data_IF_976591465290
#
_entry.id   IF_976591465290
#
_cell.length_a   1.000
_cell.length_b   1.000
_cell.length_c   1.000
_cell.angle_alpha   90.00
_cell.angle_beta   90.00
_cell.angle_gamma   90.00
#
_symmetry.space_group_name_H-M   'P 1'
#
loop_
_entity.id
_entity.type
_entity.pdbx_description
1 polymer ?
#
# COMPACT_ATOMS: atom_id res chain seq x y z
N UNK A 1 4.01 12.88 -18.81
CA UNK A 1 4.38 11.94 -17.44
C UNK A 1 4.65 13.41 -16.57
N UNK A 2 5.84 14.44 -16.22
CA UNK A 2 6.35 14.86 -15.49
C UNK A 2 5.39 16.24 -15.50
N UNK A 3 4.94 16.61 -16.19
CA UNK A 3 4.26 17.91 -16.33
C UNK A 3 2.49 17.55 -15.52
N UNK A 4 2.52 16.01 -15.86
CA UNK A 4 1.05 15.62 -14.76
C UNK A 4 0.87 15.32 -13.53
N UNK A 5 2.44 14.81 -13.69
CA UNK A 5 2.80 14.60 -11.78
C UNK A 5 2.99 16.00 -10.78
N UNK A 6 3.78 16.66 -11.72
CA UNK A 6 3.84 18.07 -11.49
C UNK A 6 2.55 18.82 -11.00
N UNK A 7 1.75 19.18 -11.70
CA UNK A 7 0.05 19.48 -11.63
C UNK A 7 -0.38 19.17 -10.46
N UNK A 8 -0.32 17.79 -9.92
CA UNK A 8 -1.08 17.22 -9.07
C UNK A 8 -0.11 17.33 -7.41
N UNK A 9 0.98 17.62 -7.96
CA UNK A 9 2.01 17.67 -6.40
C UNK A 9 1.62 19.08 -5.98
N UNK A 10 0.88 20.37 -6.86
CA UNK A 10 0.96 21.73 -7.07
C UNK A 10 -0.55 21.51 -5.85
N UNK A 11 -1.48 20.60 -6.40
CA UNK A 11 -2.77 20.14 -5.81
C UNK A 11 -2.29 20.15 -4.55
N UNK A 12 -1.68 18.76 -4.35
CA UNK A 12 -1.42 18.65 -2.85
C UNK A 12 -0.64 19.42 -1.92
N UNK A 13 -0.03 20.12 -2.76
CA UNK A 13 0.63 21.21 -1.96
C UNK A 13 -0.52 22.45 -1.03
N UNK A 14 -1.20 22.84 -2.06
CA UNK A 14 -2.29 23.64 -2.37
C UNK A 14 -2.88 23.18 -0.80
N UNK A 15 -3.44 22.00 -0.86
CA UNK A 15 -4.06 21.00 0.10
C UNK A 15 -3.87 20.62 1.45
N UNK A 16 -2.70 21.13 1.87
CA UNK A 16 -1.91 20.53 2.91
C UNK A 16 -1.45 18.79 3.32
N UNK A 17 -1.32 18.34 1.67
CA UNK A 17 -1.37 16.61 1.93
C UNK A 17 -0.02 16.22 2.51
N UNK A 18 0.03 15.51 3.66
CA UNK A 18 1.02 14.93 4.58
C UNK A 18 2.05 14.21 3.52
N UNK A 19 1.63 13.18 2.19
CA UNK A 19 2.36 12.05 1.57
C UNK A 19 2.14 12.89 0.00
N UNK A 20 2.96 12.94 -0.70
CA UNK A 20 2.69 12.89 -2.43
C UNK A 20 3.31 11.57 -2.77
N UNK A 21 2.26 10.67 -3.33
CA UNK A 21 2.70 9.84 -4.41
C UNK A 21 3.05 9.60 -5.94
N UNK A 22 4.69 9.72 -5.90
CA UNK A 22 4.76 9.92 -7.44
C UNK A 22 3.99 9.11 -8.62
N UNK A 23 4.09 8.17 -8.50
CA UNK A 23 3.38 7.21 -9.11
C UNK A 23 2.78 5.91 -8.13
N UNK A 24 2.06 5.07 -9.02
CA UNK A 24 1.71 3.71 -8.30
C UNK A 24 1.43 2.41 -9.16
N UNK A 25 2.02 1.40 -8.87
CA UNK A 25 2.10 0.11 -9.69
C UNK A 25 2.98 0.62 -11.40
N UNK A 26 3.52 1.46 -11.51
CA UNK A 26 4.13 1.89 -12.88
C UNK A 26 5.23 0.79 -13.34
N UNK A 27 5.06 -0.65 -13.00
CA UNK A 27 5.95 -2.09 -13.21
C UNK A 27 6.91 -1.69 -14.89
N UNK A 28 6.34 -1.31 -15.52
CA UNK A 28 6.81 -0.96 -16.69
C UNK A 28 7.48 -0.28 -17.14
N UNK A 29 7.72 0.90 -16.20
CA UNK A 29 9.03 2.27 -16.36
C UNK A 29 9.88 1.95 -15.00
N UNK A 30 9.72 1.49 -14.26
CA UNK A 30 10.31 1.48 -13.02
C UNK A 30 11.92 0.91 -12.74
N UNK A 31 12.18 0.14 -14.17
CA UNK A 31 13.65 -0.16 -14.91
C UNK A 31 14.16 1.13 -14.86
N UNK A 32 13.21 2.57 -15.26
CA UNK A 32 13.98 3.31 -15.88
C UNK A 32 14.46 4.88 -15.29
N UNK A 33 15.68 4.01 -14.17
CA UNK A 33 16.19 5.12 -12.93
C UNK A 33 16.25 6.55 -13.39
N UNK A 34 17.13 7.09 -14.30
CA UNK A 34 17.06 8.10 -14.84
C UNK A 34 16.44 9.00 -14.71
N UNK A 35 14.56 8.40 -15.58
CA UNK A 35 13.56 9.06 -15.97
C UNK A 35 13.12 9.74 -14.26
N UNK A 36 13.00 8.42 -13.37
CA UNK A 36 12.34 8.33 -12.23
C UNK A 36 12.87 9.73 -11.14
N UNK A 37 14.36 9.53 -11.34
CA UNK A 37 15.25 10.32 -10.44
C UNK A 37 14.30 12.04 -10.83
N UNK A 38 14.69 12.03 -12.41
CA UNK A 38 14.19 13.47 -12.60
C UNK A 38 12.76 13.74 -12.43
N UNK A 39 11.51 12.65 -12.38
CA UNK A 39 10.40 13.37 -12.14
C UNK A 39 10.46 13.60 -10.75
N UNK A 40 10.90 12.80 -9.97
CA UNK A 40 10.98 13.29 -8.26
C UNK A 40 11.51 14.29 -8.10
N UNK A 41 12.71 14.68 -8.87
CA UNK A 41 13.50 16.35 -8.34
C UNK A 41 12.01 16.77 -8.93
N UNK A 42 11.74 17.25 -10.08
CA UNK A 42 10.81 17.91 -11.02
C UNK A 42 9.52 18.23 -9.97
N UNK A 43 8.86 16.62 -9.23
CA UNK A 43 7.71 17.40 -8.01
C UNK A 43 8.04 18.28 -7.29
N UNK A 44 9.31 18.07 -6.60
CA UNK A 44 10.16 18.70 -5.18
C UNK A 44 10.02 20.08 -5.45
N UNK A 45 10.08 20.57 -6.87
CA UNK A 45 9.91 22.01 -7.40
C UNK A 45 8.75 22.46 -6.95
N UNK A 46 7.81 22.03 -6.67
CA UNK A 46 6.41 22.49 -6.83
C UNK A 46 5.16 22.02 -5.18
N UNK A 47 6.74 20.72 -4.39
CA UNK A 47 5.92 20.34 -3.18
C UNK A 47 6.78 20.00 -2.29
N UNK A 48 6.97 20.54 -1.38
CA UNK A 48 7.71 20.72 0.02
C UNK A 48 7.67 19.53 0.87
N UNK A 49 6.50 18.58 1.12
CA UNK A 49 5.98 17.47 1.85
C UNK A 49 6.98 16.51 1.27
N UNK A 50 6.57 15.00 1.68
CA UNK A 50 7.36 13.61 1.75
C UNK A 50 6.87 13.05 0.27
N UNK A 51 7.63 12.58 -0.15
CA UNK A 51 7.50 11.89 -1.47
C UNK A 51 8.06 10.75 -1.80
N UNK A 52 6.78 9.52 -1.82
CA UNK A 52 6.98 8.23 -2.10
C UNK A 52 6.31 7.84 -3.33
N UNK A 53 6.66 6.12 -3.68
CA UNK A 53 6.70 5.62 -4.84
C UNK A 53 6.09 4.31 -4.24
N UNK A 54 4.52 3.89 -4.85
CA UNK A 54 3.78 2.88 -4.79
C UNK A 54 4.55 1.43 -5.39
N UNK A 55 5.16 0.87 -5.47
CA UNK A 55 5.40 -0.49 -6.14
C UNK A 55 4.41 -1.29 -6.22
N UNK A 56 4.16 -2.25 -7.24
CA UNK A 56 3.03 -3.32 -7.49
C UNK A 56 4.33 -4.30 -5.95
N UNK A 57 2.76 -5.16 -5.58
CA UNK A 57 3.91 -6.64 -4.47
C UNK A 57 4.78 -7.60 -5.39
N UNK A 58 5.84 -7.86 -4.67
CA UNK A 58 7.00 -8.77 -4.86
C UNK A 58 8.05 -7.08 -6.11
N UNK A 59 7.94 -6.43 -6.00
CA UNK A 59 8.77 -5.51 -6.78
C UNK A 59 9.58 -4.69 -6.26
N UNK A 60 9.50 -4.08 -4.53
CA UNK A 60 10.05 -3.55 -4.01
C UNK A 60 11.54 -3.69 -3.88
N UNK A 61 12.45 -5.05 -3.51
CA UNK A 61 13.79 -5.39 -4.43
C UNK A 61 14.47 -4.94 -5.67
N UNK A 62 13.47 -4.70 -6.72
CA UNK A 62 13.84 -4.46 -7.76
C UNK A 62 14.09 -2.73 -7.72
N UNK A 63 13.30 -2.16 -7.42
CA UNK A 63 13.77 -0.56 -7.51
C UNK A 63 15.28 -0.44 -7.45
N UNK A 64 15.90 0.63 -8.01
CA UNK A 64 16.81 0.83 -7.23
C UNK A 64 16.88 2.55 -6.90
N UNK A 65 16.31 3.24 -6.90
CA UNK A 65 15.98 4.39 -6.78
C UNK A 65 15.42 5.05 -5.51
N UNK A 66 15.15 3.86 -4.50
CA UNK A 66 14.65 4.06 -3.15
C UNK A 66 15.18 5.31 -2.29
N UNK A 67 16.61 5.47 -3.32
CA UNK A 67 17.08 6.43 -2.33
C UNK A 67 16.72 7.82 -2.41
N UNK A 68 16.13 7.72 -3.76
CA UNK A 68 15.43 9.44 -4.51
C UNK A 68 14.29 9.78 -3.89
N UNK A 69 13.13 9.00 -3.46
CA UNK A 69 12.05 9.11 -2.08
C UNK A 69 12.34 9.22 -0.99
N UNK A 70 11.26 9.84 0.21
CA UNK A 70 11.31 9.69 1.46
C UNK A 70 10.69 8.48 1.70
N UNK A 71 9.65 7.71 1.51
CA UNK A 71 8.65 7.02 1.85
C UNK A 71 8.77 5.82 0.83
N UNK A 72 9.41 4.52 0.99
CA UNK A 72 8.72 3.62 0.17
C UNK A 72 7.62 2.74 0.77
N UNK A 73 6.33 2.74 -0.51
CA UNK A 73 5.49 2.49 -0.17
C UNK A 73 5.36 0.83 -1.39
N UNK A 74 4.10 -0.09 -0.67
CA UNK A 74 4.36 -1.10 -1.81
C UNK A 74 2.91 -1.20 -1.76
N UNK A 75 1.67 -1.96 -2.77
CA UNK A 75 0.48 -2.22 -2.57
C UNK A 75 0.53 -4.19 -2.29
N UNK A 76 -0.05 -4.62 -1.10
CA UNK A 76 0.26 -5.12 -0.33
C UNK A 76 -0.68 -6.30 -0.80
N UNK A 77 -0.94 -7.15 -1.46
CA UNK A 77 -1.47 -8.16 -1.78
C UNK A 77 -1.13 -9.69 -1.74
N UNK A 78 -0.32 -9.81 -0.34
CA UNK A 78 0.24 -11.22 -0.23
C UNK A 78 -1.07 -12.12 0.17
N UNK A 79 -0.16 -13.50 -0.36
CA UNK A 79 -1.68 -14.50 0.23
C UNK A 79 -1.58 -14.86 1.85
N UNK A 80 -2.50 -14.88 2.11
CA UNK A 80 -2.77 -14.92 3.88
C UNK A 80 -1.55 -15.93 4.83
N UNK A 81 -0.77 -17.06 3.91
CA UNK A 81 0.16 -17.81 5.07
C UNK A 81 1.37 -17.39 4.26
N UNK A 82 1.50 -15.90 3.83
CA UNK A 82 3.10 -15.51 2.90
C UNK A 82 3.50 -14.12 3.36
N UNK A 83 2.54 -13.70 4.33
CA UNK A 83 3.18 -12.31 4.43
C UNK A 83 4.07 -12.30 5.89
N UNK A 84 4.31 -13.40 6.69
CA UNK A 84 5.99 -13.18 7.33
C UNK A 84 7.07 -13.09 5.79
N UNK A 85 7.05 -13.99 5.41
CA UNK A 85 7.82 -14.09 4.38
C UNK A 85 8.51 -12.73 3.34
N UNK A 86 7.26 -12.32 3.26
CA UNK A 86 7.39 -10.82 2.53
C UNK A 86 7.69 -10.03 3.08
N UNK A 87 7.74 -9.81 4.10
CA UNK A 87 7.77 -8.83 5.03
C UNK A 87 9.07 -8.57 5.57
N UNK A 88 9.62 -10.24 6.01
CA UNK A 88 11.15 -10.32 5.80
C UNK A 88 12.10 -9.96 4.54
N UNK A 89 11.29 -10.56 3.43
CA UNK A 89 11.93 -9.77 2.47
C UNK A 89 12.08 -8.13 2.25
N UNK A 90 11.32 -7.34 2.45
CA UNK A 90 10.87 -5.82 2.79
C UNK A 90 11.82 -5.71 3.84
N UNK A 91 12.02 -6.36 4.70
CA UNK A 91 12.93 -5.34 5.77
C UNK A 91 14.22 -5.36 5.27
N UNK A 92 14.96 -6.36 4.49
CA UNK A 92 15.96 -6.10 3.99
C UNK A 92 16.14 -4.52 2.72
N UNK A 93 15.10 -4.48 2.14
CA UNK A 93 15.05 -3.32 1.29
C UNK A 93 14.67 -2.18 2.02
N UNK A 94 13.90 -1.77 3.40
CA UNK A 94 13.58 -0.79 4.61
C UNK A 94 15.34 -0.70 5.05
N UNK A 95 15.97 -2.05 5.72
CA UNK A 95 17.35 -1.64 6.05
C UNK A 95 18.16 -0.62 4.68
N UNK A 96 18.36 -1.73 3.76
CA UNK A 96 19.47 -1.08 3.00
C UNK A 96 19.23 0.57 2.73
N UNK A 97 17.96 0.87 2.15
CA UNK A 97 17.57 2.50 2.09
C UNK A 97 17.30 3.48 3.25
N UNK A 98 16.99 2.92 4.21
CA UNK A 98 16.69 3.49 5.88
C UNK A 98 15.63 4.79 5.47
N UNK A 99 14.50 4.24 5.27
CA UNK A 99 13.26 4.99 4.54
C UNK A 99 12.26 4.30 4.99
N UNK A 100 10.96 4.97 5.91
CA UNK A 100 9.77 4.55 6.06
C UNK A 100 9.10 3.91 5.24
N UNK A 101 8.24 3.22 5.63
CA UNK A 101 8.03 2.30 4.95
C UNK A 101 6.32 2.25 5.08
N UNK A 102 5.54 2.08 3.98
CA UNK A 102 3.99 2.25 4.10
C UNK A 102 3.57 1.10 2.71
N UNK A 103 2.32 0.44 3.58
CA UNK A 103 1.37 -0.56 2.31
C UNK A 103 0.68 0.49 1.86
N UNK A 104 0.80 0.93 1.37
CA UNK A 104 -0.28 2.31 0.25
C UNK A 104 -1.64 1.73 -0.18
N UNK A 105 -1.68 0.41 -0.33
CA UNK A 105 -2.90 -0.48 -0.56
C UNK A 105 -2.70 -1.48 -0.24
N UNK A 106 -3.56 -2.20 0.19
CA UNK A 106 -3.98 -3.68 1.29
C UNK A 106 -4.86 -3.93 1.06
N UNK A 107 -5.42 -5.50 0.76
CA UNK A 107 -6.89 -5.92 0.52
C UNK A 107 -6.95 -7.43 -0.17
N UNK A 108 -8.04 -7.59 0.48
CA UNK A 108 -8.79 -9.14 -0.19
C UNK A 108 -10.14 -8.95 -0.37
N UNK A 109 -10.33 -9.72 -1.66
CA UNK A 109 -11.93 -10.08 -1.60
C UNK A 109 -12.90 -10.87 -0.69
N UNK A 110 -14.05 -10.41 -0.51
CA UNK A 110 -15.17 -11.11 0.25
C UNK A 110 -15.59 -12.27 -0.78
N UNK A 111 -14.52 -13.10 -1.39
CA UNK A 111 -14.30 -14.21 -2.42
C UNK A 111 -13.83 -15.51 -1.80
N UNK A 112 -14.25 -17.10 -1.66
CA UNK A 112 -13.86 -17.91 -1.38
C UNK A 112 -12.88 -18.25 -1.84
N UNK A 113 -11.40 -18.59 -1.47
CA UNK A 113 -10.52 -18.12 -2.44
C UNK A 113 -9.58 -17.44 -2.61
N UNK A 114 -9.89 -16.42 -2.01
CA UNK A 114 -9.21 -14.96 -2.46
C UNK A 114 -7.67 -14.52 -1.22
N UNK A 115 -8.02 -15.28 -0.49
CA UNK A 115 -6.83 -14.83 0.99
C UNK A 115 -5.93 -15.95 0.36
N UNK A 116 -5.56 -16.76 -0.55
CA UNK A 116 -4.81 -17.38 -1.39
C UNK A 116 -4.36 -16.18 -2.58
N UNK A 117 -4.84 -15.60 -3.63
CA UNK A 117 -4.70 -14.86 -4.46
C UNK A 117 -5.36 -13.29 -3.99
N UNK A 118 -5.00 -12.52 -3.70
CA UNK A 118 -5.70 -11.61 -2.95
C UNK A 118 -5.88 -10.70 -4.00
N UNK A 119 -4.46 -10.47 -4.98
CA UNK A 119 -4.61 -9.47 -6.37
C UNK A 119 -5.41 -10.05 -7.07
N UNK A 120 -6.25 -11.42 -7.59
CA UNK A 120 -6.65 -11.89 -8.06
C UNK A 120 -8.08 -11.28 -8.16
N UNK A 121 -8.54 -9.99 -9.02
CA UNK A 121 -9.31 -9.32 -8.64
C UNK A 121 -10.40 -9.82 -9.96
N UNK A 122 -10.71 -10.69 -10.68
CA UNK A 122 -11.21 -11.79 -11.66
C UNK A 122 -11.64 -12.44 -11.30
N UNK A 123 -11.36 -13.24 -10.01
CA UNK A 123 -12.25 -14.08 -9.20
C UNK A 123 -13.24 -14.57 -9.10
N UNK A 124 -13.98 -15.56 -9.34
CA UNK A 124 -15.37 -15.39 -9.08
C UNK A 124 -15.64 -16.93 -8.12
N UNK A 125 -16.51 -16.21 -7.54
CA UNK A 125 -17.00 -17.52 -6.28
C UNK A 125 -18.31 -17.09 -5.17
N UNK A 126 -18.54 -17.71 -4.39
CA UNK A 126 -18.81 -17.59 -3.49
C UNK A 126 -18.69 -16.72 -2.20
N UNK A 127 -19.42 -15.35 -1.90
CA UNK A 127 -18.63 -14.55 -0.91
C UNK A 127 -18.79 -15.14 0.79
N UNK A 128 -17.29 -14.96 1.25
CA UNK A 128 -17.29 -15.51 2.20
C UNK A 128 -16.25 -14.39 3.07
N UNK A 129 -16.94 -13.57 4.09
CA UNK A 129 -17.13 -12.91 4.30
C UNK A 129 -15.80 -12.74 5.93
N UNK A 130 -15.89 -14.09 6.10
CA UNK A 130 -15.09 -14.62 7.45
C UNK A 130 -13.67 -14.94 6.23
N UNK A 131 -13.42 -15.24 5.83
CA UNK A 131 -11.91 -15.43 4.64
C UNK A 131 -11.16 -14.22 4.77
N UNK A 132 -12.22 -13.05 3.91
CA UNK A 132 -11.74 -11.59 4.22
C UNK A 132 -11.53 -11.20 5.42
N UNK A 133 -11.89 -11.50 6.33
CA UNK A 133 -11.58 -10.82 7.84
C UNK A 133 -10.36 -11.47 8.30
N UNK A 134 -9.85 -12.85 7.91
CA UNK A 134 -9.13 -13.79 8.41
C UNK A 134 -8.12 -13.32 7.63
N UNK A 135 -7.95 -13.24 7.05
CA UNK A 135 -6.28 -12.66 5.83
C UNK A 135 -6.30 -11.07 6.65
N UNK A 136 -7.16 -10.46 6.84
CA UNK A 136 -6.92 -9.36 7.59
C UNK A 136 -6.13 -8.98 9.23
N UNK A 137 -6.93 -10.25 10.19
CA UNK A 137 -5.93 -10.90 10.43
C UNK A 137 -4.31 -11.33 10.85
N UNK A 138 -4.07 -12.09 10.25
CA UNK A 138 -2.69 -12.82 9.17
C UNK A 138 -1.95 -11.74 9.31
N UNK A 139 -2.61 -10.18 7.86
CA UNK A 139 -1.67 -9.28 8.05
C UNK A 139 -0.97 -8.33 9.11
N UNK A 140 -2.14 -8.01 9.93
CA UNK A 140 -2.49 -7.55 11.28
C UNK A 140 -1.37 -8.35 12.33
N UNK A 141 -1.20 -9.43 12.34
CA UNK A 141 -0.45 -10.52 13.25
C UNK A 141 1.04 -10.45 12.78
N UNK A 142 1.33 -10.80 11.48
CA UNK A 142 2.27 -10.67 10.50
C UNK A 142 3.29 -8.96 10.75
N UNK A 143 2.68 -7.83 10.64
CA UNK A 143 3.13 -6.87 11.22
C UNK A 143 3.26 -6.71 11.95
N UNK A 144 2.70 -6.75 13.67
CA UNK A 144 3.04 -6.57 15.15
C UNK A 144 4.48 -6.71 15.42
N UNK A 145 5.06 -7.66 14.41
CA UNK A 145 6.50 -7.80 14.82
C UNK A 145 7.52 -6.90 14.22
N UNK A 146 6.78 -5.79 13.53
CA UNK A 146 7.82 -5.18 12.24
C UNK A 146 7.30 -3.58 12.61
N UNK A 147 7.97 -2.81 13.70
CA UNK A 147 7.92 -1.29 13.87
C UNK A 147 8.47 -0.34 12.77
N UNK A 148 9.12 -1.61 11.55
CA UNK A 148 9.48 -0.35 10.39
C UNK A 148 8.16 -0.12 9.37
N UNK A 149 7.21 -0.82 9.88
CA UNK A 149 5.67 -0.77 8.90
C UNK A 149 5.08 0.35 9.32
N UNK A 150 4.92 1.60 8.63
CA UNK A 150 4.17 3.13 9.13
C UNK A 150 2.91 2.63 9.05
N UNK A 151 2.23 1.97 8.21
CA UNK A 151 0.96 1.97 8.19
C UNK A 151 0.07 1.19 6.81
N UNK A 152 -0.73 1.09 6.75
CA UNK A 152 -1.60 0.29 5.45
C UNK A 152 -2.86 1.64 5.07
N UNK A 153 -3.06 1.79 3.62
CA UNK A 153 -4.09 2.27 2.80
C UNK A 153 -4.81 0.79 2.78
N UNK A 154 -6.45 0.41 3.42
CA UNK A 154 -7.12 -0.58 2.65
C UNK A 154 -7.72 -0.45 1.92
N UNK A 155 -8.02 -1.29 0.84
CA UNK A 155 -8.08 -1.61 -0.32
C UNK A 155 -9.37 -2.62 -0.16
N UNK A 156 -10.59 -2.19 -0.48
CA UNK A 156 -11.04 -0.82 -0.55
C UNK A 156 -12.36 -0.24 0.85
N UNK A 157 -12.56 1.17 0.85
CA UNK A 157 -13.30 1.66 1.28
C UNK A 157 -14.32 2.38 -0.17
N UNK A 158 -15.45 2.19 0.13
CA UNK A 158 -16.31 2.75 -1.22
C UNK A 158 -16.77 4.07 -0.92
N UNK A 159 -16.58 4.61 -1.68
CA UNK A 159 -17.46 6.29 -2.33
C UNK A 159 -18.67 6.15 -1.76
N UNK A 160 -19.68 5.03 -2.29
CA UNK A 160 -20.55 4.88 -2.00
C UNK A 160 -21.27 3.73 -1.57
N UNK A 161 -22.02 3.18 -0.66
CA UNK A 161 -22.78 2.15 0.03
C UNK A 161 -23.62 1.11 -1.07
N UNK A 162 -24.03 1.58 -2.33
CA UNK A 162 -24.86 1.25 -3.43
C UNK A 162 -24.14 0.24 -4.16
N UNK A 163 -22.81 0.16 -4.27
CA UNK A 163 -22.49 -0.54 -4.98
C UNK A 163 -20.69 -1.08 -4.11
N UNK A 164 -21.00 -1.94 -2.89
CA UNK A 164 -20.02 -2.16 -2.39
C UNK A 164 -18.92 -3.49 -3.93
N UNK A 165 -17.54 -3.18 -3.82
CA UNK A 165 -16.65 -4.13 -4.57
C UNK A 165 -16.62 -5.01 -3.63
N UNK A 166 -16.41 -6.13 -4.03
CA UNK A 166 -15.54 -7.58 -3.42
C UNK A 166 -14.53 -7.17 -2.37
N UNK A 167 -13.87 -5.92 -2.89
CA UNK A 167 -13.07 -6.04 -1.49
C UNK A 167 -12.94 -4.92 -0.05
N UNK A 168 -14.92 -4.34 -0.74
CA UNK A 168 -15.49 -3.12 0.39
C UNK A 168 -14.87 -4.39 1.66
N UNK A 169 -14.68 -3.43 2.74
CA UNK A 169 -14.77 -3.92 3.60
C UNK A 169 -15.99 -3.46 5.08
N UNK A 170 -16.37 -1.87 3.96
CA UNK A 170 -17.43 -1.22 5.36
C UNK A 170 -18.65 -2.50 5.70
N UNK A 171 -19.16 -2.57 6.88
CA UNK A 171 -20.56 -3.53 7.25
C UNK A 171 -20.22 -4.88 6.94
N UNK A 172 -18.78 -5.02 6.93
CA UNK A 172 -18.50 -6.39 6.89
C UNK A 172 -17.86 -7.01 8.09
N UNK A 173 -17.33 -8.51 8.60
CA UNK A 173 -16.08 -8.73 9.44
C UNK A 173 -14.92 -8.20 9.88
N UNK A 174 -14.27 -7.96 8.36
CA UNK A 174 -13.25 -7.54 8.11
C UNK A 174 -13.10 -5.76 8.58
N UNK A 175 -14.17 -5.19 8.61
CA UNK A 175 -14.08 -4.08 9.11
C UNK A 175 -14.07 -3.68 10.73
N UNK A 176 -14.39 -4.84 11.17
CA UNK A 176 -13.65 -4.75 12.72
C UNK A 176 -12.98 -5.02 13.30
N UNK A 177 -12.43 -5.96 12.80
CA UNK A 177 -11.14 -6.16 12.99
C UNK A 177 -9.88 -5.26 12.54
N UNK A 178 -10.07 -4.21 11.26
CA UNK A 178 -9.62 -3.42 11.41
C UNK A 178 -9.45 -2.54 11.97
N UNK A 179 -10.55 -1.66 12.53
CA UNK A 179 -10.85 -0.77 13.56
C UNK A 179 -10.22 -1.29 14.68
N UNK A 180 -10.45 -2.82 15.37
CA UNK A 180 -9.85 -3.03 16.48
C UNK A 180 -8.10 -2.85 15.99
N UNK A 181 -7.53 -2.89 15.36
CA UNK A 181 -6.61 -2.80 15.02
C UNK A 181 -6.07 -1.58 15.22
N UNK A 182 -6.47 -0.69 14.17
CA UNK A 182 -6.10 0.91 14.62
C UNK A 182 -6.32 1.65 15.88
N UNK A 183 -7.33 0.92 16.23
CA UNK A 183 -7.63 1.46 17.88
C UNK A 183 -6.24 1.44 18.93
N UNK A 184 -6.06 -0.21 18.64
CA UNK A 184 -4.63 -0.76 19.06
C UNK A 184 -3.43 0.28 18.92
N UNK A 185 -3.14 0.23 17.79
CA UNK A 185 -2.07 1.02 17.38
C UNK A 185 -2.05 2.85 17.71
N UNK A 186 -3.47 2.95 18.18
CA UNK A 186 -3.52 4.98 18.40
C UNK A 186 -3.50 5.09 19.48
N UNK A 187 -3.43 3.79 20.63
CA UNK A 187 -2.97 3.77 22.57
C UNK A 187 -1.68 3.58 22.57
N UNK A 188 -0.76 2.84 21.65
CA UNK A 188 0.84 2.69 21.69
C UNK A 188 1.24 4.19 21.44
N UNK A 189 1.16 4.85 20.98
CA UNK A 189 1.57 6.04 20.80
C UNK A 189 1.52 6.98 21.57
#
# INVERSE_FOLDING_TARGET
HIAFQKHYAQIAQRAGCELFLAGCEMTMTEHRETEWRKLIAEVRTVYDGPVGYNCDKYGEDHITWWDAVDVIASSGYYPIDDWENQLDRIEEVVKKYQKPFIFSEAGCMNIHGSALVPNNWELQGKEDDAEQADWYLAMFSAWEKRDWVKGFGIWDWPGSMERKSPYAVCDRPAEAVIAEEYSRCAKNR
#
